data_IF_663524477122
#
_entry.id   IF_663524477122
#
_cell.length_a   1.000
_cell.length_b   1.000
_cell.length_c   1.000
_cell.angle_alpha   90.00
_cell.angle_beta   90.00
_cell.angle_gamma   90.00
#
_symmetry.space_group_name_H-M   'P 1'
#
loop_
_entity.id
_entity.type
_entity.pdbx_description
1 polymer ?
#
# COMPACT_ATOMS: atom_id res chain seq x y z
N UNK A 1 31.88 56.36 26.63
CA UNK A 1 30.68 55.60 26.91
C UNK A 1 30.59 54.80 25.39
N UNK A 2 30.26 53.70 25.19
CA UNK A 2 29.56 52.64 24.22
C UNK A 2 28.23 52.79 24.61
N UNK A 3 26.97 52.36 24.18
CA UNK A 3 26.77 51.46 22.88
C UNK A 3 25.53 50.46 23.21
N UNK A 4 24.82 51.11 23.01
CA UNK A 4 23.07 50.58 22.78
C UNK A 4 23.10 49.53 21.83
N UNK A 5 22.93 48.12 21.80
CA UNK A 5 22.66 47.41 20.81
C UNK A 5 21.25 46.40 21.56
N UNK A 6 20.21 46.71 20.77
CA UNK A 6 18.71 46.34 20.95
C UNK A 6 18.96 45.21 20.02
N UNK A 7 18.43 44.19 21.23
CA UNK A 7 18.35 42.95 20.64
C UNK A 7 17.08 42.57 20.15
N UNK A 8 16.51 42.11 18.81
CA UNK A 8 15.14 41.89 18.59
C UNK A 8 14.93 40.32 18.90
N UNK A 9 14.11 39.69 19.56
CA UNK A 9 14.03 38.10 19.93
C UNK A 9 12.94 38.10 18.83
N UNK A 10 13.32 36.90 17.85
CA UNK A 10 12.15 36.53 16.85
C UNK A 10 11.85 35.40 17.68
N UNK A 11 10.40 35.61 18.34
CA UNK A 11 10.10 34.22 18.68
C UNK A 11 9.31 33.20 17.35
N UNK A 12 9.75 32.20 17.12
CA UNK A 12 9.68 30.99 16.58
C UNK A 12 8.67 30.35 17.01
N UNK A 13 7.43 30.47 16.77
CA UNK A 13 6.61 29.57 17.42
C UNK A 13 6.15 28.12 16.18
N UNK A 14 7.16 27.08 16.84
CA UNK A 14 6.76 25.51 15.98
C UNK A 14 5.59 25.00 16.70
N UNK A 15 4.50 25.04 16.26
CA UNK A 15 3.67 24.23 15.86
C UNK A 15 3.75 22.48 16.07
N UNK A 16 3.43 21.90 17.19
CA UNK A 16 3.51 20.48 17.20
C UNK A 16 2.63 20.30 16.59
N UNK A 17 3.04 19.09 15.44
CA UNK A 17 2.09 18.09 14.94
C UNK A 17 1.42 17.29 15.99
N UNK A 18 0.13 16.73 16.40
CA UNK A 18 0.46 15.60 17.04
C UNK A 18 0.27 14.16 16.46
N UNK A 19 1.49 13.62 17.52
CA UNK A 19 2.22 12.62 16.75
C UNK A 19 0.53 11.34 17.12
N UNK A 20 0.20 10.76 16.37
CA UNK A 20 -1.02 9.86 16.55
C UNK A 20 -0.18 8.37 17.03
N UNK A 21 -0.09 7.77 17.96
CA UNK A 21 0.44 7.09 18.20
C UNK A 21 -0.54 5.83 17.71
N UNK A 22 -0.12 4.88 16.88
CA UNK A 22 -0.77 3.59 16.37
C UNK A 22 -0.74 2.06 17.53
N UNK A 23 -1.78 1.86 17.19
CA UNK A 23 -1.72 1.01 18.32
C UNK A 23 -1.19 -0.28 17.62
N UNK A 24 -0.13 -1.15 18.18
CA UNK A 24 0.37 -2.32 18.21
C UNK A 24 0.01 -3.38 16.71
N UNK A 25 1.19 -3.46 16.42
CA UNK A 25 1.38 -4.50 15.10
C UNK A 25 1.38 -6.16 15.53
N UNK A 26 0.84 -7.43 14.95
CA UNK A 26 0.20 -8.41 15.78
C UNK A 26 2.09 -9.01 14.62
N UNK A 27 2.64 -9.93 15.25
CA UNK A 27 4.16 -10.01 15.06
C UNK A 27 3.76 -11.05 13.50
N UNK A 28 4.86 -11.01 12.80
CA UNK A 28 4.83 -11.88 11.96
C UNK A 28 5.04 -13.16 12.53
N UNK A 29 4.33 -14.08 11.92
CA UNK A 29 4.81 -15.67 12.20
C UNK A 29 5.87 -16.25 11.15
N UNK A 30 7.37 -15.83 11.78
CA UNK A 30 8.38 -16.49 11.02
C UNK A 30 8.71 -17.03 10.03
N UNK A 31 8.13 -16.82 8.80
CA UNK A 31 8.86 -17.58 7.44
C UNK A 31 10.46 -17.45 7.21
N UNK A 32 11.64 -17.85 8.03
CA UNK A 32 12.67 -18.08 7.45
C UNK A 32 13.55 -18.11 6.24
N UNK A 33 13.99 -18.26 5.06
CA UNK A 33 14.50 -18.78 3.99
C UNK A 33 14.03 -20.16 4.30
N UNK A 34 13.58 -20.75 3.23
CA UNK A 34 13.79 -22.62 3.22
C UNK A 34 15.25 -22.98 3.79
N UNK A 35 15.69 -23.52 4.64
CA UNK A 35 16.81 -23.96 4.90
C UNK A 35 17.11 -24.45 6.34
N UNK A 36 16.94 -25.59 6.01
CA UNK A 36 17.29 -26.86 7.09
C UNK A 36 16.81 -26.58 9.26
N UNK A 37 15.75 -27.18 8.93
CA UNK A 37 15.28 -27.62 10.61
C UNK A 37 16.00 -28.36 11.33
N UNK A 38 16.45 -28.62 12.11
CA UNK A 38 17.33 -28.83 13.29
C UNK A 38 16.69 -29.39 14.60
N UNK A 39 16.33 -29.90 14.94
CA UNK A 39 15.37 -30.72 15.64
C UNK A 39 15.89 -30.06 17.47
N UNK A 40 15.43 -29.50 18.11
CA UNK A 40 15.33 -29.56 19.59
C UNK A 40 14.46 -29.07 20.05
N UNK A 41 13.23 -29.99 20.90
CA UNK A 41 11.97 -29.98 21.92
C UNK A 41 12.72 -29.15 23.44
N UNK A 42 12.21 -28.45 23.62
CA UNK A 42 12.18 -28.44 25.14
C UNK A 42 10.47 -27.59 25.49
N UNK A 43 9.86 -28.44 26.39
CA UNK A 43 8.39 -28.21 26.78
C UNK A 43 8.35 -27.37 28.35
N UNK A 44 7.86 -26.39 27.62
CA UNK A 44 7.53 -25.41 29.62
C UNK A 44 5.93 -25.42 29.64
N UNK A 45 5.73 -25.76 31.29
CA UNK A 45 4.53 -26.21 31.52
C UNK A 45 3.85 -24.81 31.57
N UNK A 46 2.18 -25.11 31.89
CA UNK A 46 1.32 -23.68 31.81
C UNK A 46 1.67 -23.48 33.45
N UNK A 47 0.77 -22.02 34.23
CA UNK A 47 0.13 -21.91 34.63
C UNK A 47 -1.13 -21.51 34.54
N UNK A 48 -2.52 -22.31 35.46
CA UNK A 48 -3.68 -21.97 35.55
C UNK A 48 -4.02 -20.75 36.49
N UNK A 49 -4.40 -19.72 36.20
CA UNK A 49 -5.91 -19.26 37.11
C UNK A 49 -6.10 -17.89 36.97
N UNK A 50 -7.58 -17.77 37.17
CA UNK A 50 -8.25 -16.44 37.41
C UNK A 50 -8.67 -16.45 38.96
N UNK A 51 -9.11 -15.06 38.90
CA UNK A 51 -10.56 -15.03 39.05
C UNK A 51 -11.37 -13.70 38.93
N UNK A 52 -12.45 -13.57 38.51
CA UNK A 52 -13.36 -12.57 38.19
C UNK A 52 -13.86 -11.85 39.42
N UNK A 53 -14.04 -10.54 38.94
CA UNK A 53 -14.86 -9.44 40.15
C UNK A 53 -15.84 -8.50 39.08
N UNK A 54 -16.81 -8.65 39.26
CA UNK A 54 -17.85 -7.52 38.50
C UNK A 54 -18.00 -6.29 38.69
N UNK A 55 -18.91 -5.39 37.58
CA UNK A 55 -19.77 -4.36 38.29
C UNK A 55 -18.94 -3.07 38.67
N UNK A 56 -19.15 -1.79 37.77
CA UNK A 56 -20.56 -1.15 37.94
C UNK A 56 -20.71 -0.13 37.36
N UNK A 57 -22.17 0.30 36.45
CA UNK A 57 -22.47 1.11 35.49
C UNK A 57 -22.37 2.38 36.16
N UNK A 58 -22.16 3.56 35.49
CA UNK A 58 -22.91 4.69 36.29
C UNK A 58 -23.33 6.03 34.55
N UNK A 59 -24.84 5.58 34.61
CA UNK A 59 -25.53 6.33 34.04
C UNK A 59 -25.62 7.76 34.37
N UNK A 60 -25.59 8.77 33.49
CA UNK A 60 -26.20 10.14 33.63
C UNK A 60 -26.30 11.10 32.36
N UNK A 61 -27.23 10.65 31.58
CA UNK A 61 -28.07 12.00 31.45
C UNK A 61 -28.75 12.79 31.95
N UNK A 62 -29.02 13.86 32.25
CA UNK A 62 -30.06 14.24 30.96
C UNK A 62 -29.39 15.84 30.66
N UNK A 63 -30.12 16.19 29.33
CA UNK A 63 -31.99 17.13 29.21
C UNK A 63 -31.50 18.62 28.30
N UNK A 64 -32.04 18.30 27.01
CA UNK A 64 -32.48 19.01 26.55
C UNK A 64 -32.66 20.71 26.52
N UNK A 65 -32.59 21.69 26.12
CA UNK A 65 -33.71 22.45 25.12
C UNK A 65 -32.96 23.53 24.80
N UNK A 66 -33.94 24.00 23.46
CA UNK A 66 -33.49 24.73 22.19
C UNK A 66 -33.43 26.16 22.33
N UNK A 67 -33.10 26.85 21.28
CA UNK A 67 -33.53 27.96 21.42
C UNK A 67 -33.37 28.65 19.62
N UNK A 68 -34.22 29.25 19.49
CA UNK A 68 -34.77 29.52 18.11
C UNK A 68 -34.00 30.33 17.29
N UNK A 69 -33.99 30.34 15.92
CA UNK A 69 -34.10 31.54 14.65
C UNK A 69 -33.88 32.46 15.05
N UNK A 70 -32.77 32.87 13.70
CA UNK A 70 -33.01 34.44 13.54
C UNK A 70 -32.38 33.58 11.63
N UNK A 71 -33.41 34.43 10.61
CA UNK A 71 -33.37 34.40 9.40
C UNK A 71 -32.29 35.37 8.61
N UNK A 72 -31.83 35.38 7.89
CA UNK A 72 -31.73 36.40 6.69
C UNK A 72 -31.66 35.78 5.39
N UNK A 73 -32.62 35.99 4.73
CA UNK A 73 -32.94 36.15 2.98
C UNK A 73 -31.58 37.08 2.49
N UNK A 74 -30.91 36.98 1.58
CA UNK A 74 -31.24 37.52 0.12
C UNK A 74 -30.98 36.60 -1.07
N UNK A 75 -32.08 37.15 -2.14
CA UNK A 75 -32.03 36.65 -3.55
C UNK A 75 -31.66 37.38 -4.37
N UNK A 76 -31.51 37.26 -5.88
CA UNK A 76 -31.18 37.53 -7.36
C UNK A 76 -29.52 37.21 -7.50
N UNK A 77 -29.36 37.10 -8.60
CA UNK A 77 -29.98 37.01 -10.38
C UNK A 77 -29.47 36.20 -11.05
N UNK A 78 -30.23 35.34 -12.14
CA UNK A 78 -29.25 34.83 -12.86
C UNK A 78 -29.04 35.52 -13.87
N UNK A 79 -28.14 34.83 -15.35
CA UNK A 79 -28.31 35.43 -16.64
C UNK A 79 -27.05 34.17 -17.35
N UNK A 80 -28.04 33.27 -18.05
CA UNK A 80 -27.67 32.60 -19.10
C UNK A 80 -27.49 33.33 -20.21
N UNK A 81 -26.18 32.97 -20.72
CA UNK A 81 -26.07 33.33 -22.32
C UNK A 81 -25.53 32.26 -22.89
N UNK A 82 -26.08 31.96 -24.04
CA UNK A 82 -26.20 31.02 -25.23
C UNK A 82 -24.93 31.69 -26.13
N UNK A 83 -24.25 30.88 -26.83
CA UNK A 83 -23.43 31.48 -27.92
C UNK A 83 -23.05 30.07 -28.53
N UNK A 84 -23.69 29.95 -29.71
CA UNK A 84 -23.80 29.14 -30.80
C UNK A 84 -22.17 29.36 -31.37
N UNK A 85 -20.72 28.15 -31.39
CA UNK A 85 -20.07 28.19 -32.25
C UNK A 85 -19.46 26.97 -32.49
N UNK A 86 -19.79 26.66 -33.32
CA UNK A 86 -18.97 25.53 -34.40
C UNK A 86 -17.66 25.46 -34.66
N UNK A 87 -16.81 24.79 -34.33
CA UNK A 87 -15.31 25.17 -34.67
C UNK A 87 -15.13 23.54 -34.58
N UNK A 88 -15.28 22.51 -35.55
CA UNK A 88 -14.08 21.43 -35.87
C UNK A 88 -12.74 21.12 -35.58
N UNK A 89 -12.45 20.81 -34.19
CA UNK A 89 -11.39 20.27 -33.76
C UNK A 89 -10.90 19.24 -33.34
N UNK A 90 -10.09 18.02 -34.43
CA UNK A 90 -10.00 16.94 -34.19
C UNK A 90 -9.12 16.42 -33.10
N UNK A 91 -9.79 15.26 -32.17
CA UNK A 91 -9.86 15.22 -30.68
C UNK A 91 -8.56 14.17 -31.07
N UNK A 92 -7.44 14.51 -31.06
CA UNK A 92 -6.24 13.89 -31.30
C UNK A 92 -5.84 12.92 -30.07
N UNK A 93 -6.86 11.80 -30.24
CA UNK A 93 -7.09 10.28 -29.09
C UNK A 93 -5.10 10.14 -29.19
N UNK A 94 -4.16 10.79 -28.25
CA UNK A 94 -2.70 10.53 -28.32
C UNK A 94 -2.58 9.85 -27.10
N UNK A 95 -2.88 8.90 -26.77
CA UNK A 95 -2.13 8.22 -25.07
C UNK A 95 -2.65 6.62 -24.73
N UNK A 96 -3.81 5.99 -25.54
CA UNK A 96 -4.23 4.68 -25.20
C UNK A 96 -3.38 3.52 -25.87
N UNK A 97 -2.01 3.55 -25.75
CA UNK A 97 -1.40 2.45 -26.99
C UNK A 97 0.01 1.92 -25.47
N UNK A 98 -0.25 2.39 -24.57
CA UNK A 98 1.07 2.08 -24.16
C UNK A 98 1.01 1.12 -22.83
N UNK A 99 -0.53 1.00 -22.03
CA UNK A 99 -1.14 -0.09 -21.13
C UNK A 99 -0.56 -0.77 -20.96
N UNK A 100 -1.24 -1.61 -22.23
CA UNK A 100 -1.38 -3.09 -22.45
C UNK A 100 0.17 -3.79 -22.50
N UNK A 101 0.99 -3.06 -22.47
CA UNK A 101 2.36 -4.00 -22.80
C UNK A 101 3.24 -3.72 -21.83
N UNK A 102 2.72 -2.98 -20.44
CA UNK A 102 3.34 -3.38 -19.15
C UNK A 102 2.70 -3.81 -17.98
N UNK A 103 1.39 -4.06 -18.47
CA UNK A 103 0.61 -5.00 -17.36
C UNK A 103 1.06 -6.45 -17.22
N UNK A 104 1.43 -7.12 -16.10
CA UNK A 104 1.48 -8.28 -16.36
C UNK A 104 0.91 -9.52 -17.12
N UNK A 105 1.11 -10.64 -17.88
CA UNK A 105 0.37 -10.92 -18.93
C UNK A 105 -1.13 -10.91 -19.03
N UNK A 106 -0.85 -9.32 -19.56
CA UNK A 106 -2.15 -8.47 -19.83
C UNK A 106 -3.81 -8.67 -18.75
N UNK A 107 -3.47 -8.69 -17.51
CA UNK A 107 -3.80 -8.81 -16.29
C UNK A 107 -3.93 -8.00 -15.55
N UNK A 108 -4.96 -7.15 -14.95
CA UNK A 108 -4.20 -6.17 -13.93
C UNK A 108 -3.95 -6.59 -12.66
N UNK A 109 -5.26 -8.04 -12.55
CA UNK A 109 -5.34 -8.11 -10.92
C UNK A 109 -4.39 -8.98 -10.60
N UNK A 110 -3.62 -8.98 -9.26
CA UNK A 110 -2.22 -9.86 -8.64
C UNK A 110 -2.98 -9.29 -6.91
N UNK A 111 -2.02 -9.84 -6.29
CA UNK A 111 -1.82 -10.13 -4.78
C UNK A 111 -0.39 -9.99 -4.32
N UNK A 112 -0.63 -8.81 -3.04
CA UNK A 112 0.65 -8.26 -2.74
C UNK A 112 0.84 -8.48 -0.92
N UNK A 113 2.52 -8.88 -0.78
CA UNK A 113 2.58 -8.96 0.90
C UNK A 113 2.11 -10.29 1.31
N UNK A 114 2.93 -10.92 0.56
CA UNK A 114 2.55 -12.80 0.32
C UNK A 114 4.18 -13.18 0.83
N UNK A 115 4.91 -13.16 2.01
CA UNK A 115 5.75 -13.42 2.09
C UNK A 115 5.72 -15.06 1.82
N UNK A 116 6.60 -15.79 1.36
CA UNK A 116 6.56 -17.48 1.21
C UNK A 116 4.58 -18.03 0.94
N UNK A 117 4.21 -17.31 0.21
CA UNK A 117 2.66 -18.15 -0.19
C UNK A 117 2.97 -19.37 -1.04
N UNK A 118 3.83 -19.17 -1.98
CA UNK A 118 3.89 -20.36 -2.71
C UNK A 118 3.94 -22.04 -1.80
N UNK A 119 4.69 -21.56 -0.84
CA UNK A 119 5.02 -22.56 -0.20
C UNK A 119 4.14 -23.11 1.44
N UNK A 120 3.44 -22.16 1.64
CA UNK A 120 2.36 -21.44 2.91
C UNK A 120 1.38 -22.15 2.52
N UNK A 121 0.62 -21.42 1.66
CA UNK A 121 -0.77 -21.27 1.34
C UNK A 121 -0.75 -21.20 -0.12
N UNK A 122 -0.31 -22.22 -1.06
CA UNK A 122 -0.35 -22.49 -2.32
C UNK A 122 -1.54 -22.74 -2.66
N UNK A 123 -2.30 -23.27 -1.77
CA UNK A 123 -4.41 -23.81 -2.20
C UNK A 123 -5.24 -22.60 -2.23
N UNK A 124 -4.70 -21.62 -1.41
CA UNK A 124 -5.44 -20.46 -1.77
C UNK A 124 -4.73 -19.48 -3.03
N UNK A 125 -3.59 -19.45 -3.17
CA UNK A 125 -3.26 -18.88 -4.70
C UNK A 125 -3.55 -19.85 -5.97
N UNK A 126 -3.61 -21.20 -5.63
CA UNK A 126 -4.08 -21.69 -6.73
C UNK A 126 -5.50 -21.56 -7.59
N UNK A 127 -6.32 -21.07 -6.49
CA UNK A 127 -7.82 -20.56 -6.75
C UNK A 127 -7.86 -19.12 -7.52
N UNK A 128 -6.62 -18.42 -7.32
CA UNK A 128 -6.40 -17.08 -7.57
C UNK A 128 -6.01 -17.35 -9.35
N UNK A 129 -4.62 -18.44 -9.47
CA UNK A 129 -4.05 -18.36 -10.78
C UNK A 129 -4.92 -17.87 -11.94
N UNK A 130 -6.17 -18.33 -11.91
CA UNK A 130 -6.65 -18.51 -13.41
C UNK A 130 -7.49 -16.63 -13.55
N UNK A 131 -7.40 -16.16 -12.37
CA UNK A 131 -7.59 -14.41 -12.61
C UNK A 131 -6.94 -13.84 -12.24
N UNK A 132 -5.75 -13.77 -11.89
CA UNK A 132 -4.42 -13.17 -11.27
C UNK A 132 -3.21 -13.22 -12.19
N UNK A 133 -2.15 -12.37 -12.89
CA UNK A 133 -1.26 -12.79 -13.43
C UNK A 133 0.04 -12.37 -12.61
N UNK A 134 0.07 -11.59 -11.91
CA UNK A 134 1.31 -11.38 -10.72
C UNK A 134 1.03 -11.50 -9.55
N UNK A 135 2.33 -11.63 -8.89
CA UNK A 135 2.00 -11.71 -7.20
C UNK A 135 3.27 -10.95 -6.70
N UNK A 136 3.65 -10.29 -5.36
CA UNK A 136 4.33 -10.13 -5.00
C UNK A 136 5.02 -10.88 -3.69
N UNK A 137 6.17 -10.95 -2.80
CA UNK A 137 6.31 -11.54 -1.60
C UNK A 137 7.32 -10.51 -0.51
N UNK A 138 7.21 -9.45 -1.07
CA UNK A 138 8.23 -8.54 -0.34
C UNK A 138 10.19 -8.77 -0.99
N UNK A 139 9.92 -9.53 -1.34
CA UNK A 139 11.47 -10.42 -2.43
C UNK A 139 12.11 -9.86 -2.94
N UNK A 140 13.59 -10.15 -3.65
CA UNK A 140 13.77 -9.69 -4.64
C UNK A 140 13.98 -10.13 -5.81
N UNK A 141 13.89 -11.76 -5.63
CA UNK A 141 14.06 -12.96 -6.53
C UNK A 141 12.75 -13.60 -6.29
N UNK A 142 11.31 -13.33 -6.24
CA UNK A 142 10.21 -13.77 -6.05
C UNK A 142 9.91 -14.60 -7.51
N UNK A 143 9.69 -15.84 -7.76
CA UNK A 143 9.93 -16.43 -8.45
C UNK A 143 8.52 -17.08 -8.79
N UNK A 144 8.30 -17.44 -10.69
CA UNK A 144 7.16 -17.57 -11.22
C UNK A 144 6.54 -18.49 -10.13
N UNK A 145 4.92 -18.76 -10.46
CA UNK A 145 4.28 -19.51 -9.79
C UNK A 145 3.09 -20.17 -11.02
N UNK A 146 2.82 -21.79 -10.87
CA UNK A 146 2.36 -22.02 -11.42
C UNK A 146 1.37 -22.98 -11.22
N UNK A 147 0.06 -23.00 -11.66
CA UNK A 147 -1.32 -23.57 -11.15
C UNK A 147 -1.68 -24.17 -12.59
N UNK A 148 -1.81 -25.59 -12.61
CA UNK A 148 -2.28 -25.89 -13.74
C UNK A 148 -1.81 -25.76 -15.55
N UNK A 149 -2.43 -25.21 -16.49
CA UNK A 149 -1.54 -24.24 -17.17
C UNK A 149 -1.22 -23.04 -17.65
N UNK A 150 -1.32 -22.12 -15.95
CA UNK A 150 -1.21 -20.86 -15.68
C UNK A 150 0.10 -20.02 -14.94
N UNK A 151 0.73 -19.46 -15.65
CA UNK A 151 1.53 -19.11 -14.70
C UNK A 151 1.64 -17.66 -14.31
N UNK A 152 1.48 -16.94 -12.75
CA UNK A 152 1.07 -15.97 -11.87
C UNK A 152 2.81 -15.50 -12.00
N UNK A 153 3.48 -14.37 -12.51
CA UNK A 153 4.45 -13.64 -12.05
C UNK A 153 4.64 -13.47 -10.57
N UNK A 154 5.98 -13.94 -10.68
CA UNK A 154 6.40 -13.06 -9.60
C UNK A 154 7.51 -11.72 -9.28
N UNK A 155 7.01 -11.14 -9.49
CA UNK A 155 7.15 -9.33 -8.95
C UNK A 155 8.25 -9.48 -7.91
N UNK A 156 9.20 -9.28 -8.20
CA UNK A 156 10.36 -8.62 -6.85
C UNK A 156 10.18 -6.96 -6.47
N UNK A 157 10.97 -6.93 -5.34
CA UNK A 157 10.80 -5.80 -4.75
C UNK A 157 12.46 -5.79 -3.78
N UNK A 158 12.69 -4.68 -4.23
CA UNK A 158 14.23 -4.01 -3.48
C UNK A 158 13.43 -3.34 -2.19
N UNK A 159 13.27 -4.51 -1.00
CA UNK A 159 12.38 -3.29 -0.18
C UNK A 159 13.13 -2.47 0.24
N UNK A 160 14.56 -2.22 0.81
CA UNK A 160 15.31 -1.33 1.12
C UNK A 160 16.51 -1.10 0.86
N UNK A 161 17.71 -0.76 1.64
CA UNK A 161 19.20 -0.49 1.58
C UNK A 161 20.11 -1.20 1.97
N UNK A 162 18.94 -2.47 2.65
CA UNK A 162 20.26 -2.98 4.19
C UNK A 162 20.43 -2.64 5.29
N UNK A 163 20.58 -1.36 5.08
CA UNK A 163 20.74 -0.71 6.75
C UNK A 163 19.54 0.21 7.62
N UNK A 164 18.37 -0.61 7.49
CA UNK A 164 17.44 -0.24 8.75
C UNK A 164 17.67 -0.42 9.68
N UNK A 165 18.27 0.79 10.38
CA UNK A 165 18.64 1.28 12.33
C UNK A 165 17.14 1.48 12.17
N UNK A 166 16.47 0.28 13.12
CA UNK A 166 15.18 0.55 13.80
C UNK A 166 15.39 0.85 15.07
N UNK A 167 15.25 2.01 15.25
CA UNK A 167 15.62 2.59 16.79
C UNK A 167 14.67 2.56 17.53
N UNK A 168 13.58 2.25 17.05
CA UNK A 168 12.19 2.25 17.81
C UNK A 168 12.27 0.88 19.07
N UNK A 169 12.18 1.44 20.48
CA UNK A 169 12.64 0.02 21.24
C UNK A 169 11.46 -0.67 21.26
N UNK A 170 10.15 0.08 21.13
CA UNK A 170 9.20 -1.18 20.88
C UNK A 170 8.85 -1.83 19.96
N UNK A 171 9.73 -1.75 18.77
CA UNK A 171 9.91 -2.67 17.80
C UNK A 171 10.13 -4.36 18.29
N UNK A 172 9.19 -5.11 17.76
CA UNK A 172 10.00 -6.59 17.96
C UNK A 172 11.47 -6.56 17.58
N UNK A 173 12.46 -6.10 18.44
CA UNK A 173 14.13 -6.48 18.03
C UNK A 173 14.30 -7.36 17.36
N UNK A 174 14.80 -6.99 15.81
CA UNK A 174 15.43 -8.39 15.37
C UNK A 174 14.85 -8.80 13.71
N UNK A 175 13.99 -8.04 13.43
CA UNK A 175 12.76 -8.71 12.73
C UNK A 175 12.82 -7.64 11.06
N UNK A 176 12.75 -6.48 11.70
CA UNK A 176 12.67 -5.54 10.16
C UNK A 176 13.31 -5.19 9.68
N UNK A 177 14.56 -5.06 10.49
CA UNK A 177 16.20 -4.76 10.03
C UNK A 177 16.79 -6.20 9.63
N UNK A 178 16.83 -7.48 10.52
CA UNK A 178 17.21 -8.51 9.44
C UNK A 178 16.43 -8.42 8.43
N UNK A 179 15.16 -8.33 8.19
CA UNK A 179 14.29 -9.03 6.97
C UNK A 179 14.80 -8.11 5.85
N UNK A 180 15.52 -6.46 6.13
CA UNK A 180 15.80 -5.67 5.23
C UNK A 180 17.10 -6.03 4.76
N UNK A 181 17.92 -6.22 5.71
CA UNK A 181 19.62 -6.59 5.59
C UNK A 181 19.25 -7.76 4.54
N UNK A 182 18.54 -9.35 5.04
CA UNK A 182 18.45 -10.08 4.10
C UNK A 182 18.21 -10.11 2.94
N UNK A 183 16.96 -9.05 2.29
CA UNK A 183 16.21 -9.01 1.50
C UNK A 183 17.27 -8.35 0.38
N UNK A 184 18.09 -6.97 1.08
CA UNK A 184 19.58 -6.27 0.28
C UNK A 184 20.27 -7.56 -0.22
N UNK A 185 20.65 -8.37 0.52
CA UNK A 185 21.71 -9.21 0.26
C UNK A 185 21.32 -9.85 -1.00
N UNK A 186 20.08 -10.69 -0.97
CA UNK A 186 19.24 -11.43 -2.23
C UNK A 186 19.67 -10.31 -3.24
N UNK A 187 19.17 -9.60 -2.96
CA UNK A 187 19.07 -8.50 -4.61
C UNK A 187 20.50 -8.64 -4.83
N UNK A 188 21.39 -8.43 -4.47
CA UNK A 188 22.94 -8.20 -3.86
C UNK A 188 23.57 -9.48 -5.11
N UNK A 189 22.34 -10.92 -4.41
CA UNK A 189 22.88 -12.28 -5.17
C UNK A 189 21.94 -12.69 -6.46
N UNK A 190 21.22 -11.41 -7.02
CA UNK A 190 20.66 -11.50 -8.39
C UNK A 190 21.33 -12.10 -9.80
N UNK A 191 20.77 -13.39 -10.03
CA UNK A 191 21.97 -13.31 -11.37
C UNK A 191 21.74 -12.12 -12.61
N UNK A 192 22.87 -11.58 -13.31
CA UNK A 192 23.07 -10.27 -14.11
C UNK A 192 22.24 -10.86 -15.42
N UNK A 193 21.96 -12.09 -15.50
CA UNK A 193 20.90 -12.80 -16.35
C UNK A 193 20.16 -14.17 -16.47
N UNK A 194 19.36 -14.42 -16.84
CA UNK A 194 18.16 -13.10 -17.12
C UNK A 194 17.95 -12.09 -16.22
N UNK A 195 18.21 -11.04 -16.08
CA UNK A 195 17.38 -10.08 -15.17
C UNK A 195 15.96 -9.91 -15.63
N UNK A 196 14.83 -9.78 -14.18
CA UNK A 196 13.62 -9.94 -13.85
C UNK A 196 12.97 -8.94 -14.98
N UNK A 197 11.97 -9.45 -15.37
CA UNK A 197 11.02 -8.31 -16.23
C UNK A 197 10.81 -7.37 -15.44
N UNK A 198 10.37 -7.57 -13.65
CA UNK A 198 9.76 -5.91 -12.99
C UNK A 198 10.69 -6.42 -12.20
N UNK A 199 10.28 -4.76 -11.25
CA UNK A 199 11.23 -5.12 -9.97
C UNK A 199 10.24 -3.32 -9.31
N UNK A 200 9.94 -4.15 -8.22
CA UNK A 200 9.42 -2.81 -7.41
C UNK A 200 10.63 -2.04 -6.44
N UNK A 201 10.41 -0.76 -6.59
CA UNK A 201 10.95 0.31 -5.97
C UNK A 201 11.21 -0.10 -4.07
N UNK A 202 11.54 0.73 -3.58
CA UNK A 202 11.58 0.87 -2.04
C UNK A 202 10.19 0.74 -1.10
N UNK A 203 10.54 0.15 -0.30
CA UNK A 203 8.54 0.20 -0.01
C UNK A 203 8.56 1.57 1.85
N UNK A 204 8.18 1.85 1.17
CA UNK A 204 7.60 3.20 2.36
C UNK A 204 8.68 3.89 2.75
N UNK A 205 9.68 4.57 2.42
CA UNK A 205 10.73 5.14 2.89
C UNK A 205 10.29 6.20 3.46
N UNK A 206 9.31 6.24 3.25
CA UNK A 206 8.76 7.99 3.73
C UNK A 206 8.40 7.65 5.30
N UNK A 207 8.28 6.23 5.89
CA UNK A 207 7.63 6.06 7.09
C UNK A 207 8.16 5.54 8.04
N UNK A 208 8.57 6.18 9.41
CA UNK A 208 9.34 5.35 10.16
C UNK A 208 9.28 4.58 10.71
N UNK A 209 7.89 3.91 11.19
CA UNK A 209 7.21 2.91 11.72
C UNK A 209 8.31 1.31 11.24
N UNK A 210 7.83 0.43 11.92
CA UNK A 210 8.46 -0.88 11.93
C UNK A 210 7.71 -1.18 10.80
N UNK A 211 8.26 -2.28 9.49
CA UNK A 211 7.80 -2.96 8.63
C UNK A 211 7.86 -1.72 7.41
N UNK A 212 8.37 -0.25 7.42
CA UNK A 212 8.32 0.36 6.44
C UNK A 212 10.18 0.62 6.51
N UNK A 213 10.79 0.74 4.90
CA UNK A 213 11.96 1.00 5.01
C UNK A 213 12.65 2.30 5.40
N UNK A 214 11.75 3.06 5.87
CA UNK A 214 12.56 4.34 6.20
C UNK A 214 13.95 5.18 5.88
N UNK A 215 13.57 5.27 4.51
CA UNK A 215 14.99 5.52 4.03
C UNK A 215 14.34 7.78 3.83
N UNK A 216 15.48 8.33 4.15
CA UNK A 216 15.62 9.67 3.81
C UNK A 216 15.99 9.41 2.12
N UNK A 217 15.10 10.86 1.11
CA UNK A 217 15.45 10.60 -0.33
C UNK A 217 16.80 10.70 -0.41
N UNK A 218 18.21 11.40 -0.03
CA UNK A 218 19.32 11.20 -0.29
C UNK A 218 19.69 9.93 -0.29
N UNK A 219 19.77 9.07 1.09
CA UNK A 219 20.06 7.89 1.16
C UNK A 219 19.34 6.94 0.39
N UNK A 220 18.29 7.24 0.14
CA UNK A 220 17.60 6.51 -1.39
C UNK A 220 17.55 6.71 -2.79
N UNK A 221 18.24 7.26 -3.05
CA UNK A 221 18.70 8.07 -4.41
C UNK A 221 20.34 7.67 -4.47
N UNK A 222 20.80 7.27 -3.46
CA UNK A 222 22.04 6.66 -3.44
C UNK A 222 22.17 4.86 -3.61
N UNK A 223 21.49 4.46 -2.45
CA UNK A 223 20.90 3.43 -3.15
C UNK A 223 20.38 2.85 -4.29
N UNK A 224 19.34 3.68 -5.32
CA UNK A 224 18.74 3.74 -6.58
C UNK A 224 20.01 3.25 -7.37
N UNK A 225 20.32 4.15 -7.71
CA UNK A 225 21.55 4.32 -8.21
C UNK A 225 23.05 3.43 -8.45
N UNK A 226 22.59 2.96 -7.05
CA UNK A 226 23.72 1.56 -6.72
C UNK A 226 22.91 0.47 -7.41
N UNK A 227 22.12 0.48 -7.20
CA UNK A 227 21.12 -0.90 -7.75
C UNK A 227 20.19 -0.90 -8.73
N UNK A 228 19.24 -0.11 -8.85
CA UNK A 228 17.68 -0.48 -9.57
C UNK A 228 18.26 0.00 -10.68
N UNK A 229 18.93 1.64 -11.15
CA UNK A 229 19.18 1.65 -12.28
C UNK A 229 20.49 1.02 -13.23
N UNK A 230 20.28 0.02 -12.37
CA UNK A 230 21.50 -0.97 -13.19
C UNK A 230 20.69 -2.37 -13.55
N UNK A 231 19.72 -2.38 -13.98
CA UNK A 231 18.89 -3.80 -13.86
C UNK A 231 18.65 -3.61 -15.47
N UNK A 232 18.72 -2.87 -16.46
CA UNK A 232 19.11 -2.48 -17.51
C UNK A 232 17.57 -3.17 -18.71
N UNK A 233 16.92 -3.80 -19.06
CA UNK A 233 15.74 -4.37 -19.39
C UNK A 233 14.38 -4.22 -18.74
N UNK A 234 14.78 -4.68 -17.77
CA UNK A 234 13.69 -4.56 -16.16
C UNK A 234 12.77 -3.13 -16.06
N UNK A 235 11.75 -3.42 -15.87
CA UNK A 235 10.85 -2.20 -15.85
C UNK A 235 10.51 -2.54 -14.46
N UNK A 236 11.16 -0.86 -13.79
CA UNK A 236 11.44 -0.37 -12.85
C UNK A 236 10.00 0.23 -11.94
N UNK A 237 9.88 0.13 -11.04
CA UNK A 237 8.85 0.97 -10.47
C UNK A 237 9.08 1.58 -9.43
N UNK A 238 8.64 2.78 -9.56
CA UNK A 238 8.88 3.74 -7.95
C UNK A 238 9.02 3.34 -6.82
N UNK A 239 10.06 3.88 -5.79
CA UNK A 239 9.53 3.55 -4.51
C UNK A 239 7.82 3.89 -4.14
N UNK A 240 6.81 3.14 -3.12
CA UNK A 240 5.78 3.04 -2.66
C UNK A 240 5.32 3.71 -1.52
N UNK A 241 4.55 4.90 -1.43
CA UNK A 241 4.43 5.80 -0.62
C UNK A 241 3.69 5.33 1.14
N UNK A 242 4.26 5.65 2.09
CA UNK A 242 2.61 5.07 3.35
C UNK A 242 1.92 6.79 3.39
N UNK A 243 2.36 7.87 2.92
CA UNK A 243 2.03 9.14 2.76
C UNK A 243 0.60 9.37 1.97
N UNK A 244 0.71 7.99 1.23
CA UNK A 244 -0.14 8.05 -0.05
C UNK A 244 -0.48 9.32 -0.71
N UNK A 245 -1.36 10.02 -1.37
CA UNK A 245 -1.60 11.50 -1.76
C UNK A 245 -0.83 12.52 -1.24
N UNK A 246 -0.91 12.46 0.60
CA UNK A 246 -0.09 13.23 1.27
C UNK A 246 1.41 13.33 1.19
N UNK A 247 1.88 12.40 0.15
CA UNK A 247 3.37 12.33 0.21
C UNK A 247 4.10 13.81 -0.28
N UNK A 248 5.15 13.68 0.09
CA UNK A 248 6.23 14.77 0.05
C UNK A 248 7.80 14.30 -0.31
N UNK A 249 7.53 12.75 -0.52
CA UNK A 249 9.10 12.48 -0.35
C UNK A 249 9.30 12.01 -1.71
N UNK A 250 8.75 11.58 -2.90
CA UNK A 250 9.21 11.45 -4.36
C UNK A 250 9.64 12.70 -5.35
N UNK A 251 9.50 13.95 -4.61
CA UNK A 251 10.13 14.94 -5.36
C UNK A 251 11.26 15.11 -4.81
N UNK A 252 11.50 15.50 -3.85
CA UNK A 252 12.92 14.87 -3.05
C UNK A 252 13.63 13.93 -3.29
N UNK A 253 13.41 12.75 -3.29
CA UNK A 253 14.26 11.99 -4.23
C UNK A 253 14.23 12.43 -5.49
N UNK A 254 13.24 12.09 -6.48
CA UNK A 254 13.73 12.99 -7.74
C UNK A 254 15.08 14.43 -8.03
N UNK A 255 15.32 15.06 -7.10
CA UNK A 255 15.93 15.93 -6.75
C UNK A 255 17.48 15.71 -6.55
N UNK A 256 17.31 14.63 -5.39
CA UNK A 256 18.81 14.26 -5.10
C UNK A 256 19.04 13.29 -5.84
N UNK A 257 18.59 12.04 -7.00
CA UNK A 257 19.14 11.71 -8.17
C UNK A 257 19.28 12.43 -9.03
N UNK A 258 18.66 14.01 -9.19
CA UNK A 258 19.01 15.08 -10.01
C UNK A 258 18.41 14.62 -11.41
N UNK A 259 17.27 14.43 -11.40
CA UNK A 259 16.57 14.08 -12.31
C UNK A 259 15.21 15.54 -12.61
N UNK A 260 14.67 16.17 -13.54
CA UNK A 260 13.74 16.39 -13.33
C UNK A 260 12.58 15.95 -13.70
N UNK A 261 12.36 14.76 -14.09
CA UNK A 261 11.34 13.82 -14.82
C UNK A 261 11.45 12.14 -14.16
N UNK A 262 10.48 11.69 -13.79
CA UNK A 262 10.47 10.18 -12.83
C UNK A 262 11.06 9.47 -13.63
N UNK A 263 12.56 8.77 -13.33
CA UNK A 263 13.40 7.88 -13.70
C UNK A 263 12.98 6.37 -13.40
N UNK A 264 11.72 6.19 -13.14
CA UNK A 264 10.87 5.20 -13.31
C UNK A 264 9.93 4.58 -14.37
N UNK A 265 9.69 3.70 -14.89
CA UNK A 265 8.70 2.95 -15.45
C UNK A 265 7.47 3.35 -15.34
N UNK A 266 6.71 2.81 -14.16
CA UNK A 266 5.37 2.87 -13.38
C UNK A 266 5.83 3.56 -12.37
N UNK A 267 4.74 4.03 -11.53
CA UNK A 267 4.63 4.57 -10.32
C UNK A 267 3.79 3.48 -9.37
N UNK A 268 4.58 3.09 -8.57
CA UNK A 268 4.16 2.27 -7.39
C UNK A 268 3.27 3.09 -6.15
N UNK A 269 2.62 2.50 -5.81
CA UNK A 269 1.26 3.22 -4.93
C UNK A 269 0.48 1.87 -3.86
N UNK A 270 0.87 3.00 -2.37
CA UNK A 270 0.16 2.06 -1.33
C UNK A 270 -1.11 3.18 -1.23
N UNK A 271 -2.64 2.34 -1.16
CA UNK A 271 -3.98 2.80 -1.06
C UNK A 271 -4.41 1.78 0.15
N UNK A 272 -4.61 2.82 1.41
CA UNK A 272 -5.57 2.62 2.49
C UNK A 272 -6.39 3.56 2.64
N UNK A 273 -7.88 3.25 2.07
CA UNK A 273 -8.81 3.96 2.07
C UNK A 273 -9.96 2.85 2.47
N UNK A 274 -11.09 3.65 3.10
CA UNK A 274 -12.11 3.18 3.16
C UNK A 274 -13.50 3.10 2.18
N UNK A 275 -13.26 4.07 1.16
CA UNK A 275 -14.00 4.38 0.21
C UNK A 275 -13.32 4.24 -1.06
N UNK A 276 -14.30 4.07 -2.58
CA UNK A 276 -13.30 4.16 -3.92
C UNK A 276 -13.40 4.87 -4.12
N UNK A 277 -13.75 6.30 -3.38
CA UNK A 277 -13.46 7.76 -3.59
C UNK A 277 -12.04 8.51 -3.12
N UNK A 278 -11.69 7.39 -2.11
CA UNK A 278 -9.90 7.64 -1.59
C UNK A 278 -9.54 7.35 -2.28
N UNK A 279 -9.64 5.92 -2.60
CA UNK A 279 -8.71 5.22 -3.96
C UNK A 279 -8.47 5.94 -5.12
N UNK A 280 -9.72 6.57 -5.75
CA UNK A 280 -9.61 7.49 -7.25
C UNK A 280 -8.68 8.66 -6.65
N UNK A 281 -8.87 9.06 -5.36
CA UNK A 281 -8.01 10.02 -5.26
C UNK A 281 -6.17 10.11 -5.44
N UNK A 282 -6.10 9.02 -4.83
CA UNK A 282 -4.46 8.47 -4.85
C UNK A 282 -4.39 8.32 -6.00
N UNK A 283 -4.99 7.65 -6.81
CA UNK A 283 -4.32 7.10 -8.49
C UNK A 283 -4.30 8.32 -9.07
N UNK A 284 -5.18 9.41 -8.99
CA UNK A 284 -5.64 10.48 -9.76
C UNK A 284 -4.51 11.55 -9.26
N UNK A 285 -4.02 11.52 -8.09
CA UNK A 285 -2.70 11.96 -7.65
C UNK A 285 -1.45 11.47 -8.42
N UNK A 286 -0.99 10.72 -8.21
CA UNK A 286 0.12 9.95 -8.57
C UNK A 286 0.12 10.33 -9.93
N UNK A 287 -0.93 10.34 -10.74
CA UNK A 287 -0.85 9.52 -12.27
C UNK A 287 -1.01 11.22 -12.66
N UNK A 288 -1.33 12.13 -11.70
CA UNK A 288 -1.69 13.95 -12.46
C UNK A 288 0.30 14.58 -12.23
N UNK A 289 0.90 13.89 -10.94
CA UNK A 289 1.86 14.39 -10.90
C UNK A 289 3.09 13.94 -11.10
N UNK A 290 3.21 12.92 -11.51
CA UNK A 290 4.25 12.02 -12.07
C UNK A 290 3.74 11.79 -13.60
N UNK A 291 3.00 11.73 -14.08
CA UNK A 291 2.82 11.37 -15.74
C UNK A 291 3.46 9.71 -16.05
N UNK A 292 3.28 8.81 -15.01
CA UNK A 292 3.53 7.44 -15.15
C UNK A 292 2.27 6.65 -14.85
N UNK A 293 2.11 5.47 -15.63
CA UNK A 293 1.36 4.56 -15.26
C UNK A 293 1.50 4.06 -13.82
N UNK A 294 0.25 3.90 -13.10
CA UNK A 294 0.30 3.62 -11.79
C UNK A 294 0.01 2.21 -11.66
N UNK A 295 0.72 1.24 -10.56
CA UNK A 295 1.02 0.24 -10.29
C UNK A 295 0.35 0.13 -8.42
N UNK A 296 -0.89 0.43 -8.32
CA UNK A 296 -1.38 -0.16 -6.66
C UNK A 296 -0.72 -1.47 -6.09
N UNK A 297 0.76 -1.13 -6.11
CA UNK A 297 1.39 -2.36 -5.34
C UNK A 297 0.53 -2.67 -4.23
N UNK A 298 0.05 -2.06 -3.47
CA UNK A 298 -1.29 -2.30 -2.61
C UNK A 298 -2.75 -1.64 -2.49
N UNK A 299 -3.39 -2.33 -1.67
CA UNK A 299 -4.98 -2.04 -1.80
C UNK A 299 -5.05 -2.81 -0.42
N UNK A 300 -5.53 -1.99 0.87
CA UNK A 300 -6.76 -2.49 1.72
C UNK A 300 -7.61 -1.33 2.11
N UNK A 301 -8.94 -1.25 2.73
CA UNK A 301 -9.86 -0.97 3.30
C UNK A 301 -9.67 -0.71 4.79
N UNK A 302 -9.23 0.53 5.19
CA UNK A 302 -8.90 0.90 6.19
C UNK A 302 -9.12 2.96 6.02
N UNK A 303 -10.11 3.23 7.23
CA UNK A 303 -10.19 4.16 7.71
C UNK A 303 -9.16 5.05 7.75
N UNK A 304 -8.08 5.74 6.86
CA UNK A 304 -6.75 6.48 6.85
C UNK A 304 -7.09 7.93 7.97
N UNK A 305 -8.10 8.42 8.19
CA UNK A 305 -8.13 9.88 9.09
C UNK A 305 -8.05 9.26 10.03
N UNK A 306 -8.59 8.14 10.73
CA UNK A 306 -8.91 7.63 12.13
C UNK A 306 -7.76 6.34 12.70
N UNK A 307 -6.75 6.12 11.32
CA UNK A 307 -6.02 5.04 11.23
C UNK A 307 -6.68 3.42 11.52
N UNK A 308 -7.90 3.46 11.33
CA UNK A 308 -9.11 2.31 11.80
C UNK A 308 -9.34 1.20 10.77
N UNK A 309 -9.25 0.05 11.12
CA UNK A 309 -9.35 -0.79 10.32
C UNK A 309 -10.73 -1.37 10.06
N UNK A 310 -11.20 -1.77 8.60
CA UNK A 310 -12.91 -1.71 8.09
C UNK A 310 -13.19 -2.75 8.93
N UNK A 311 -14.84 -2.97 9.13
CA UNK A 311 -15.58 -3.85 9.68
C UNK A 311 -15.77 -4.76 8.18
N UNK A 312 -16.80 -5.57 8.32
CA UNK A 312 -17.18 -6.83 7.16
C UNK A 312 -17.85 -6.12 6.14
N UNK A 313 -19.05 -4.97 6.73
CA UNK A 313 -19.81 -4.88 5.60
C UNK A 313 -19.38 -3.82 4.84
N UNK A 314 -18.49 -3.00 5.43
CA UNK A 314 -17.63 -1.99 4.57
C UNK A 314 -16.64 -2.82 3.38
N UNK A 315 -15.95 -3.69 4.27
CA UNK A 315 -15.30 -4.24 3.11
C UNK A 315 -15.96 -5.12 1.90
N UNK A 316 -16.93 -5.79 2.51
CA UNK A 316 -17.96 -6.30 1.20
C UNK A 316 -18.64 -5.88 0.01
N UNK A 317 -18.15 -4.30 0.30
CA UNK A 317 -19.15 -2.71 -0.70
C UNK A 317 -17.69 -2.24 -1.14
N UNK A 318 -16.69 -2.24 -0.87
CA UNK A 318 -14.99 -1.90 -1.13
C UNK A 318 -14.70 -2.53 -1.75
N UNK A 319 -14.45 -3.94 -1.95
CA UNK A 319 -13.61 -4.77 -2.99
C UNK A 319 -14.16 -4.46 -4.44
N UNK A 320 -15.36 -4.45 -4.36
CA UNK A 320 -16.03 -4.92 -5.76
C UNK A 320 -16.01 -3.36 -6.34
N UNK A 321 -16.13 -1.90 -5.36
CA UNK A 321 -15.91 -1.16 -6.42
C UNK A 321 -14.70 -0.71 -6.46
N UNK A 322 -13.80 -0.51 -6.10
CA UNK A 322 -12.37 -0.71 -5.98
C UNK A 322 -11.69 -1.19 -6.55
N UNK A 323 -11.98 -2.62 -7.31
CA UNK A 323 -11.73 -3.43 -8.19
C UNK A 323 -12.62 -3.04 -9.57
N UNK A 324 -13.65 -2.75 -9.41
CA UNK A 324 -14.61 -2.15 -10.76
C UNK A 324 -13.51 -0.85 -11.31
N UNK A 325 -13.10 0.17 -10.51
CA UNK A 325 -12.41 1.13 -10.54
C UNK A 325 -11.18 0.89 -11.53
N UNK A 326 -10.32 0.13 -10.79
CA UNK A 326 -8.87 -0.27 -11.47
C UNK A 326 -8.89 -0.90 -12.78
N UNK A 327 -9.86 -1.66 -12.79
CA UNK A 327 -10.05 -2.39 -13.99
C UNK A 327 -10.49 -1.64 -15.71
N UNK A 328 -11.32 -0.46 -14.97
CA UNK A 328 -11.53 0.74 -15.81
C UNK A 328 -11.16 1.70 -16.07
N UNK A 329 -10.18 1.78 -15.38
CA UNK A 329 -9.22 2.85 -15.18
C UNK A 329 -8.11 2.78 -16.37
N UNK A 330 -7.36 3.61 -16.97
CA UNK A 330 -6.63 3.42 -18.15
C UNK A 330 -5.20 3.47 -17.78
N UNK A 331 -5.02 4.64 -16.79
CA UNK A 331 -3.99 5.20 -15.71
C UNK A 331 -3.31 3.72 -15.02
N UNK A 332 -4.34 2.69 -14.26
CA UNK A 332 -4.04 2.00 -13.72
C UNK A 332 -4.05 0.66 -14.63
N UNK A 333 -2.53 -0.06 -14.44
CA UNK A 333 -1.60 -1.00 -15.16
C UNK A 333 -2.02 -2.43 -14.45
N UNK A 334 -1.47 -2.53 -13.39
CA UNK A 334 -1.63 -3.84 -12.00
C UNK A 334 -2.13 -3.37 -10.56
N UNK A 335 -3.10 -4.32 -9.87
CA UNK A 335 -3.44 -4.08 -8.72
C UNK A 335 -3.29 -5.44 -7.92
N UNK A 336 -2.63 -4.51 -6.66
CA UNK A 336 -2.12 -6.11 -5.50
C UNK A 336 -3.25 -6.03 -4.40
N UNK A 337 -4.19 -7.10 -3.93
CA UNK A 337 -4.64 -7.22 -2.52
C UNK A 337 -3.75 -7.16 -1.75
N UNK A 338 -3.76 -6.60 -0.77
CA UNK A 338 -2.77 -6.28 0.28
C UNK A 338 -2.87 -7.47 1.46
N UNK A 339 -1.77 -8.33 1.81
CA UNK A 339 -2.10 -8.87 3.12
C UNK A 339 -0.49 -8.89 4.02
N UNK A 340 -0.19 -7.69 3.90
CA UNK A 340 0.34 -6.96 4.95
C UNK A 340 0.25 -7.08 6.11
N UNK A 341 1.32 -6.94 7.11
CA UNK A 341 0.50 -6.71 8.41
C UNK A 341 0.28 -5.19 8.93
N UNK A 342 -0.70 -5.54 10.24
CA UNK A 342 -1.29 -4.64 10.92
C UNK A 342 -2.37 -4.10 10.12
N UNK A 343 -3.23 -5.32 9.21
CA UNK A 343 -4.53 -5.17 8.55
C UNK A 343 -5.99 -5.45 9.37
N UNK A 344 -5.63 -5.46 10.44
CA UNK A 344 -6.51 -6.64 11.20
C UNK A 344 -7.14 -7.84 11.28
N UNK A 345 -8.17 -8.44 11.66
CA UNK A 345 -8.56 -9.48 11.23
C UNK A 345 -9.60 -10.01 10.19
N UNK A 346 -9.88 -8.77 9.89
CA UNK A 346 -11.44 -8.86 8.78
C UNK A 346 -10.53 -8.66 7.65
N UNK A 347 -10.01 -8.21 7.40
CA UNK A 347 -9.02 -8.03 5.94
C UNK A 347 -8.04 -8.62 4.96
N UNK A 348 -7.53 -10.13 5.98
CA UNK A 348 -6.73 -11.12 5.71
C UNK A 348 -7.30 -11.89 4.93
N UNK A 349 -6.96 -12.15 3.86
CA UNK A 349 -7.05 -12.66 2.68
C UNK A 349 -7.27 -14.39 2.73
N UNK A 350 -6.54 -14.82 3.46
CA UNK A 350 -6.25 -16.18 4.22
C UNK A 350 -5.97 -16.12 5.65
N UNK A 351 -7.11 -16.56 5.90
CA UNK A 351 -7.13 -17.50 7.52
C UNK A 351 -5.83 -18.32 7.92
N UNK A 352 -5.17 -17.30 8.84
CA UNK A 352 -3.34 -18.10 9.17
C UNK A 352 -3.55 -18.88 9.91
N UNK A 353 -4.76 -19.73 10.35
CA UNK A 353 -4.99 -20.86 11.01
C UNK A 353 -5.26 -22.36 10.33
N UNK A 354 -6.25 -21.64 9.61
CA UNK A 354 -6.81 -22.57 8.28
C UNK A 354 -5.94 -22.55 7.62
N UNK A 355 -5.23 -21.80 6.72
CA UNK A 355 -4.79 -21.50 5.34
C UNK A 355 -6.08 -21.43 4.79
N UNK A 356 -7.01 -21.26 4.71
CA UNK A 356 -8.15 -21.39 3.99
C UNK A 356 -8.19 -19.84 3.87
N UNK A 357 -9.26 -19.25 2.38
CA UNK A 357 -9.89 -17.86 1.84
C UNK A 357 -10.55 -17.45 3.36
N UNK A 358 -10.58 -16.69 3.69
CA UNK A 358 -11.57 -15.48 4.12
C UNK A 358 -12.53 -15.34 3.95
N UNK A 359 -13.55 -14.29 4.29
CA UNK A 359 -14.95 -13.66 3.41
C UNK A 359 -14.34 -12.71 2.54
N UNK A 360 -13.49 -11.99 3.39
CA UNK A 360 -12.71 -10.97 2.59
C UNK A 360 -11.74 -11.84 1.33
N UNK A 361 -11.28 -12.57 1.32
CA UNK A 361 -10.81 -13.47 0.26
C UNK A 361 -11.52 -13.56 -0.89
N UNK A 362 -12.68 -14.81 -0.37
CA UNK A 362 -13.69 -14.99 -0.85
C UNK A 362 -14.38 -13.92 -1.77
N UNK A 363 -14.84 -12.70 -1.09
CA UNK A 363 -15.31 -11.84 -1.64
C UNK A 363 -14.33 -11.18 -3.18
N UNK A 364 -13.21 -10.72 -3.09
CA UNK A 364 -12.12 -10.47 -3.81
C UNK A 364 -11.98 -11.83 -5.02
N UNK A 365 -12.08 -13.01 -4.77
CA UNK A 365 -11.68 -14.05 -5.77
C UNK A 365 -13.23 -14.06 -6.61
N UNK A 366 -14.63 -13.80 -6.00
CA UNK A 366 -15.56 -13.31 -6.38
C UNK A 366 -15.45 -12.26 -7.69
N UNK A 367 -15.29 -11.21 -7.07
CA UNK A 367 -14.79 -10.08 -8.01
C UNK A 367 -14.73 -10.42 -9.08
N UNK A 368 -13.22 -11.21 -9.00
CA UNK A 368 -12.63 -11.56 -10.23
C UNK A 368 -12.88 -12.57 -11.38
N UNK A 369 -13.67 -13.26 -10.67
CA UNK A 369 -14.50 -14.70 -11.27
C UNK A 369 -15.83 -13.51 -12.44
N UNK A 370 -16.19 -12.30 -11.58
CA UNK A 370 -17.12 -11.91 -12.13
C UNK A 370 -18.60 -12.13 -11.79
N UNK A 371 -18.53 -13.06 -10.67
CA UNK A 371 -19.90 -13.38 -9.88
C UNK A 371 -20.21 -12.04 -9.33
N UNK A 372 -20.08 -11.20 -8.49
CA UNK A 372 -19.89 -9.81 -8.27
C UNK A 372 -19.49 -9.11 -9.07
N UNK A 373 -20.62 -7.50 -8.90
CA UNK A 373 -20.33 -6.66 -9.20
C UNK A 373 -20.17 -5.14 -8.46
N UNK A 374 -19.89 -4.20 -9.50
CA UNK A 374 -19.56 -2.53 -8.55
C UNK A 374 -21.21 -2.43 -7.97
N UNK A 375 -21.85 -1.94 -7.25
CA UNK A 375 -22.67 -1.69 -6.37
C UNK A 375 -23.52 -2.71 -5.62
N UNK A 376 -22.78 -4.07 -5.70
CA UNK A 376 -23.46 -5.19 -4.84
C UNK A 376 -22.79 -5.40 -3.64
N UNK A 377 -22.76 -5.80 -2.84
CA UNK A 377 -22.24 -6.32 -1.98
C UNK A 377 -22.08 -7.63 -1.83
N UNK A 378 -20.49 -8.03 -1.71
CA UNK A 378 -20.26 -9.59 -1.11
C UNK A 378 -21.07 -10.52 -0.26
N UNK A 379 -21.78 -11.54 -0.63
CA UNK A 379 -22.69 -12.17 0.76
C UNK A 379 -22.18 -13.11 0.76
N UNK A 380 -21.03 -13.69 2.06
CA UNK A 380 -20.49 -14.86 1.77
C UNK A 380 -20.99 -15.25 3.44
#
# INVERSE_FOLDING_TARGET
MPGLLAYVSILCTIAASSNAQHPHFHQWNHYGPPGAVSSSSTALTAPTSTPSIAVAELDSSPNASPVAASSASSSTSSTAVASTGSSTGTDGSSGATASSSITPNGIKAGVAGFPDIVNTNKAALDQYAPYISWYSDYWPNTTDFTSGTKTVKGIGMLWGDGDLNETDPTAPIGTAAADDKNRYAAYTDLPASPAPDYMMGFYEPDWPAPYSSNMNAPTAATAWKATLDKLGNTLVGSPSMATQMDETWLTPFMEALGVTEPPWDYTCIHTNKNTSDGVKADVGYYWTKYGKPVWVSEFACVNDESWTMCDQDTVNTFIPEVVDFFEKNASVIAYGYSNGAGLGSVWPLIDSTTGNLTSSGNCYLDVLQGKVSSGQACTN
#
